data_IF_441012267157
#
_entry.id   IF_441012267157
#
_cell.length_a   1.000
_cell.length_b   1.000
_cell.length_c   1.000
_cell.angle_alpha   90.00
_cell.angle_beta   90.00
_cell.angle_gamma   90.00
#
_symmetry.space_group_name_H-M   'P 1'
#
loop_
_entity.id
_entity.type
_entity.pdbx_description
1 polymer ?
#
# COMPACT_ATOMS: atom_id res chain seq x y z
N UNK A 1 33.02 9.74 -40.47
CA UNK A 1 32.69 8.99 -39.08
C UNK A 1 33.20 8.90 -37.75
N UNK A 2 34.12 9.20 -37.60
CA UNK A 2 34.84 9.66 -35.99
C UNK A 2 33.34 10.55 -35.07
N UNK A 3 33.43 11.63 -35.41
CA UNK A 3 32.35 13.08 -34.99
C UNK A 3 30.75 12.38 -34.22
N UNK A 4 30.04 11.48 -35.44
CA UNK A 4 29.00 11.74 -35.33
C UNK A 4 28.88 9.84 -34.29
N UNK A 5 29.64 9.31 -34.33
CA UNK A 5 29.67 7.93 -33.43
C UNK A 5 29.91 8.63 -31.98
N UNK A 6 30.37 9.80 -31.83
CA UNK A 6 30.90 10.00 -30.36
C UNK A 6 30.00 10.80 -29.64
N UNK A 7 29.10 11.96 -30.54
CA UNK A 7 27.52 12.22 -30.55
C UNK A 7 26.89 11.44 -29.79
N UNK A 8 26.74 10.25 -30.74
CA UNK A 8 25.87 9.16 -29.78
C UNK A 8 25.90 8.37 -28.91
N UNK A 9 27.08 8.08 -28.42
CA UNK A 9 27.73 7.24 -27.11
C UNK A 9 27.50 8.46 -26.26
N UNK A 10 27.33 9.74 -26.54
CA UNK A 10 27.36 10.99 -24.94
C UNK A 10 25.93 11.16 -25.02
N UNK A 11 25.03 10.78 -26.14
CA UNK A 11 23.59 11.17 -25.94
C UNK A 11 23.28 9.31 -25.30
N UNK A 12 23.72 8.56 -25.49
CA UNK A 12 23.91 6.89 -24.40
C UNK A 12 24.15 7.53 -23.02
N UNK A 13 25.13 7.95 -22.78
CA UNK A 13 25.58 8.30 -21.32
C UNK A 13 24.82 9.44 -20.56
N UNK A 14 24.34 10.47 -21.42
CA UNK A 14 23.11 11.07 -20.70
C UNK A 14 22.06 10.40 -20.31
N UNK A 15 21.39 9.36 -21.52
CA UNK A 15 20.01 9.10 -20.78
C UNK A 15 20.54 7.84 -20.75
N UNK A 16 22.03 6.91 -20.36
CA UNK A 16 22.44 5.59 -19.20
C UNK A 16 21.98 5.90 -18.29
N UNK A 17 21.68 4.76 -17.51
CA UNK A 17 20.10 4.32 -17.25
C UNK A 17 20.10 5.49 -15.87
N UNK A 18 18.77 5.73 -16.17
CA UNK A 18 18.19 6.79 -15.04
C UNK A 18 18.15 5.70 -14.16
N UNK A 19 18.69 5.98 -12.75
CA UNK A 19 18.57 5.68 -11.74
C UNK A 19 17.35 5.06 -11.42
N UNK A 20 17.32 3.58 -12.17
CA UNK A 20 15.82 2.88 -11.60
C UNK A 20 15.74 2.33 -9.80
N UNK A 21 15.42 3.81 -8.76
CA UNK A 21 15.80 3.04 -7.66
C UNK A 21 14.50 1.83 -7.36
N UNK A 22 15.22 1.08 -7.02
CA UNK A 22 13.75 -0.14 -7.09
C UNK A 22 13.49 0.59 -4.97
N UNK A 23 12.28 0.99 -5.02
CA UNK A 23 11.68 1.52 -3.72
C UNK A 23 11.23 0.06 -3.12
N UNK A 24 11.56 -0.10 -2.04
CA UNK A 24 11.21 -0.94 -1.38
C UNK A 24 10.17 -0.66 -0.77
N UNK A 25 8.74 -1.36 -0.93
CA UNK A 25 7.39 -0.93 -0.45
C UNK A 25 6.77 -2.06 1.22
N UNK A 26 6.63 -1.11 1.78
CA UNK A 26 6.53 -1.79 3.44
C UNK A 26 4.77 -2.00 3.55
N UNK A 27 4.19 -3.71 3.73
CA UNK A 27 3.01 -3.70 4.14
C UNK A 27 2.81 -3.77 5.62
N UNK A 28 2.20 -3.27 6.88
CA UNK A 28 2.09 -3.37 8.50
C UNK A 28 0.67 -4.02 8.63
N UNK A 29 0.42 -4.25 9.73
CA UNK A 29 -0.75 -4.41 10.68
C UNK A 29 -0.18 -4.48 11.64
N UNK A 30 -1.46 -3.61 12.08
CA UNK A 30 -1.29 -3.32 14.03
C UNK A 30 -2.82 -4.25 14.53
N UNK A 31 -2.20 -5.04 15.18
CA UNK A 31 -3.72 -6.01 15.72
C UNK A 31 -3.67 -5.52 17.53
N UNK A 32 -4.72 -5.08 17.89
CA UNK A 32 -4.80 -4.69 19.43
C UNK A 32 -6.15 -5.47 19.99
N UNK A 33 -5.85 -5.99 21.00
CA UNK A 33 -6.84 -7.12 21.48
C UNK A 33 -7.17 -6.13 22.87
N UNK A 34 -7.82 -5.96 23.42
CA UNK A 34 -8.40 -5.78 24.96
C UNK A 34 -9.61 -6.70 25.48
N UNK A 35 -9.74 -6.28 26.86
CA UNK A 35 -11.06 -6.83 27.23
C UNK A 35 -10.91 -5.65 28.49
N UNK A 36 -12.63 -5.91 28.91
CA UNK A 36 -13.23 -4.52 29.77
C UNK A 36 -12.79 -3.71 29.77
N UNK A 37 -12.23 -2.99 29.02
CA UNK A 37 -11.82 -1.39 28.81
C UNK A 37 -13.32 -0.70 28.21
N UNK A 38 -13.63 0.32 29.25
CA UNK A 38 -14.82 0.97 28.84
C UNK A 38 -14.54 1.88 27.50
N UNK A 39 -15.22 1.89 26.75
CA UNK A 39 -15.16 2.87 25.54
C UNK A 39 -14.24 2.53 24.55
N UNK A 40 -13.62 1.60 24.75
CA UNK A 40 -12.37 1.38 23.85
C UNK A 40 -13.02 -0.06 23.04
N UNK A 41 -12.56 -0.14 21.96
CA UNK A 41 -12.83 -2.00 21.28
C UNK A 41 -12.35 -3.15 21.50
N UNK A 42 -13.01 -4.24 22.03
CA UNK A 42 -12.18 -5.39 22.44
C UNK A 42 -11.47 -5.55 21.45
N UNK A 43 -11.74 -5.01 20.28
CA UNK A 43 -10.16 -5.68 19.24
C UNK A 43 -10.27 -4.76 18.09
N UNK A 44 -8.73 -4.35 17.21
CA UNK A 44 -8.92 -3.48 16.12
C UNK A 44 -7.55 -3.46 15.47
N UNK A 45 -7.99 -3.54 13.77
CA UNK A 45 -7.03 -4.39 13.04
C UNK A 45 -6.75 -2.81 12.33
N UNK A 46 -5.51 -2.29 11.93
CA UNK A 46 -5.09 -1.36 10.88
C UNK A 46 -3.67 -1.79 10.03
N UNK A 47 -4.38 -1.48 8.71
CA UNK A 47 -3.36 -1.58 7.97
C UNK A 47 -2.39 -0.50 7.31
N UNK A 48 -1.52 -0.47 6.75
CA UNK A 48 -0.49 0.15 6.25
C UNK A 48 0.25 -0.15 5.03
N UNK A 49 0.26 0.63 3.82
CA UNK A 49 1.39 0.35 2.86
C UNK A 49 1.97 1.80 2.97
N UNK A 50 3.56 1.31 3.04
CA UNK A 50 4.59 3.04 3.30
C UNK A 50 4.11 3.74 4.31
N UNK A 51 3.29 3.13 5.36
CA UNK A 51 2.75 4.33 6.59
C UNK A 51 1.53 4.83 6.39
N UNK A 52 0.84 4.87 5.30
CA UNK A 52 -0.39 5.06 4.40
C UNK A 52 -1.27 4.44 4.97
N UNK A 53 -2.23 4.84 6.23
CA UNK A 53 -3.39 3.93 6.61
C UNK A 53 -4.54 3.45 5.16
N UNK A 54 -4.55 1.83 4.95
CA UNK A 54 -5.62 1.41 4.03
C UNK A 54 -6.58 0.63 3.99
N UNK A 55 -6.94 0.26 6.02
CA UNK A 55 -7.64 -0.50 6.13
C UNK A 55 -7.85 0.02 7.54
N UNK A 56 -9.00 0.18 8.15
CA UNK A 56 -9.45 -0.22 9.32
C UNK A 56 -10.99 -0.86 9.99
N UNK A 57 -10.50 -2.44 10.92
CA UNK A 57 -11.77 -2.64 11.41
C UNK A 57 -11.58 -3.01 12.85
N UNK A 58 -12.72 -2.76 13.21
CA UNK A 58 -13.03 -2.54 15.01
C UNK A 58 -13.89 -4.01 15.80
N UNK A 59 -14.22 -4.30 16.69
CA UNK A 59 -14.88 -5.29 17.19
C UNK A 59 -16.70 -4.72 17.09
N UNK A 60 -16.46 -2.97 17.35
CA UNK A 60 -17.61 -2.44 17.52
C UNK A 60 -18.62 -2.06 16.26
N UNK A 61 -17.71 -2.01 15.32
CA UNK A 61 -18.42 -2.05 13.90
C UNK A 61 -18.72 -3.25 13.09
N UNK A 62 -17.69 -4.45 13.11
CA UNK A 62 -17.48 -5.53 13.03
C UNK A 62 -17.18 -5.25 11.06
N UNK A 63 -16.49 -4.39 10.73
CA UNK A 63 -16.65 -4.04 9.01
C UNK A 63 -15.36 -3.40 9.00
N UNK A 64 -14.01 -3.84 8.33
CA UNK A 64 -13.66 -3.38 7.68
C UNK A 64 -13.68 -2.37 6.46
N UNK A 65 -13.11 -0.83 7.03
CA UNK A 65 -13.22 0.09 6.18
C UNK A 65 -11.79 0.16 5.63
N UNK A 66 -11.87 0.63 4.11
CA UNK A 66 -11.66 0.66 3.34
C UNK A 66 -10.72 2.50 3.73
N UNK A 67 -9.99 3.43 3.85
CA UNK A 67 -9.08 4.31 3.90
C UNK A 67 -8.65 4.76 2.64
N UNK A 68 -8.21 4.20 1.80
CA UNK A 68 -7.90 5.14 -0.07
C UNK A 68 -8.52 4.89 -0.75
N UNK A 69 -8.67 5.37 -1.66
CA UNK A 69 -9.82 5.51 -2.98
C UNK A 69 -9.61 4.12 -3.40
N UNK A 70 -8.14 3.64 -3.76
CA UNK A 70 -8.34 2.66 -4.27
C UNK A 70 -8.08 1.58 -3.82
N UNK A 71 -8.28 1.29 -2.46
CA UNK A 71 -8.65 0.17 -1.24
C UNK A 71 -10.31 0.14 -1.76
N UNK A 72 -10.79 1.12 -2.07
CA UNK A 72 -12.55 0.98 -2.18
C UNK A 72 -12.77 0.12 -3.50
N UNK A 73 -12.28 0.24 -4.60
CA UNK A 73 -12.28 -0.39 -5.72
C UNK A 73 -12.55 -1.84 -5.86
N UNK A 74 -11.62 -2.24 -4.74
CA UNK A 74 -11.61 -3.78 -4.46
C UNK A 74 -12.69 -4.49 -4.63
N UNK A 75 -13.63 -3.41 -3.71
CA UNK A 75 -15.53 -4.46 -4.02
C UNK A 75 -15.46 -4.63 -5.30
N UNK A 76 -15.55 -3.45 -5.76
CA UNK A 76 -16.29 -3.70 -7.13
C UNK A 76 -15.30 -4.81 -8.48
N UNK A 77 -14.19 -5.13 -8.11
CA UNK A 77 -13.41 -6.16 -8.45
C UNK A 77 -13.85 -7.39 -7.89
N UNK A 78 -13.65 -7.66 -7.04
CA UNK A 78 -13.96 -8.74 -6.13
C UNK A 78 -14.75 -8.81 -5.25
N UNK A 79 -16.36 -8.36 -5.27
CA UNK A 79 -17.34 -8.47 -4.33
C UNK A 79 -17.49 -9.20 -2.96
N UNK A 80 -16.92 -10.62 -2.88
CA UNK A 80 -16.14 -11.19 -2.00
C UNK A 80 -14.94 -11.26 -1.20
N UNK A 81 -14.58 -10.19 -1.57
CA UNK A 81 -13.01 -9.78 -0.59
C UNK A 81 -13.28 -9.75 0.54
N UNK A 82 -14.10 -8.88 0.57
CA UNK A 82 -14.00 -8.53 2.20
C UNK A 82 -13.91 -10.04 3.53
N UNK A 83 -15.80 -10.38 3.13
CA UNK A 83 -16.00 -11.56 4.13
C UNK A 83 -14.95 -12.45 3.80
N UNK A 84 -14.01 -12.97 2.71
CA UNK A 84 -12.64 -14.12 2.76
C UNK A 84 -11.61 -13.08 3.86
N UNK A 85 -11.11 -12.17 3.90
CA UNK A 85 -10.12 -11.36 4.64
C UNK A 85 -10.90 -11.24 5.80
N UNK A 86 -11.90 -10.57 6.42
CA UNK A 86 -12.48 -10.08 7.47
C UNK A 86 -13.25 -11.41 8.22
#
# INVERSE_FOLDING_TARGET
MKLKMLLFLLLLGIVGPHCTSARTHSLKYFDTASSGVPNFPEFVSVGLVDEDQITHDDSNTKRAEPKQDWMSNITAEDPQYWERNT
#
